data_IF_364713273911
#
_entry.id   IF_364713273911
#
_cell.length_a   1.000
_cell.length_b   1.000
_cell.length_c   1.000
_cell.angle_alpha   90.00
_cell.angle_beta   90.00
_cell.angle_gamma   90.00
#
_symmetry.space_group_name_H-M   'P 1'
#
loop_
_entity.id
_entity.type
_entity.pdbx_description
1 polymer ?
#
# COMPACT_ATOMS: atom_id res chain seq x y z
N UNK A 1 -70.23 3.07 -23.28
CA UNK A 1 -69.40 2.21 -23.89
C UNK A 1 -67.71 2.52 -23.09
N UNK A 2 -66.99 2.23 -22.43
CA UNK A 2 -65.97 1.83 -22.25
C UNK A 2 -65.14 3.00 -22.16
N UNK A 3 -65.34 3.52 -20.61
CA UNK A 3 -64.01 3.96 -19.64
C UNK A 3 -63.06 2.89 -18.40
N UNK A 4 -63.74 1.65 -19.06
CA UNK A 4 -63.34 0.43 -17.24
C UNK A 4 -62.05 0.02 -18.75
N UNK A 5 -61.90 0.05 -19.79
CA UNK A 5 -60.92 -0.76 -20.04
C UNK A 5 -59.28 -0.07 -20.46
N UNK A 6 -59.24 1.31 -20.09
CA UNK A 6 -57.55 2.51 -19.80
C UNK A 6 -57.47 2.00 -18.38
N UNK A 7 -57.70 1.72 -17.14
CA UNK A 7 -57.40 1.93 -15.71
C UNK A 7 -56.20 0.89 -15.53
N UNK A 8 -57.00 -0.72 -16.53
CA UNK A 8 -56.01 -1.78 -16.38
C UNK A 8 -54.60 -1.97 -17.04
N UNK A 9 -54.54 -0.57 -17.70
CA UNK A 9 -53.13 -0.70 -18.25
C UNK A 9 -52.16 0.24 -18.15
N UNK A 10 -52.88 1.06 -17.14
CA UNK A 10 -51.68 1.47 -16.37
C UNK A 10 -51.19 0.76 -14.71
N UNK A 11 -51.98 -0.17 -14.48
CA UNK A 11 -51.12 -0.90 -13.39
C UNK A 11 -49.90 -2.01 -13.77
N UNK A 12 -49.92 -2.53 -15.17
CA UNK A 12 -49.06 -3.22 -15.28
C UNK A 12 -47.80 -3.26 -15.65
N UNK A 13 -47.23 -1.34 -15.72
CA UNK A 13 -45.97 -1.03 -15.93
C UNK A 13 -44.67 -0.76 -14.62
N UNK A 14 -45.26 -1.12 -13.02
CA UNK A 14 -44.98 -0.54 -12.53
C UNK A 14 -43.93 -1.33 -11.84
N UNK A 15 -44.19 -2.85 -12.71
CA UNK A 15 -43.52 -4.39 -11.26
C UNK A 15 -41.96 -4.28 -12.03
N UNK A 16 -41.07 -4.01 -13.06
CA UNK A 16 -40.00 -4.55 -13.29
C UNK A 16 -38.89 -3.23 -14.03
N UNK A 17 -38.56 -2.95 -12.90
CA UNK A 17 -37.16 -2.67 -12.53
C UNK A 17 -36.89 -2.35 -11.55
N UNK A 18 -36.69 -3.27 -10.51
CA UNK A 18 -35.17 -3.86 -9.55
C UNK A 18 -33.87 -4.64 -10.77
N UNK A 19 -33.71 -3.41 -11.05
CA UNK A 19 -31.97 -3.72 -11.72
C UNK A 19 -31.54 -4.68 -10.98
N UNK A 20 -30.98 -6.29 -11.19
CA UNK A 20 -30.04 -6.71 -9.97
C UNK A 20 -28.71 -5.89 -9.82
N UNK A 21 -28.75 -5.26 -8.32
CA UNK A 21 -27.61 -5.05 -8.23
C UNK A 21 -26.25 -5.91 -8.01
N UNK A 22 -25.79 -5.72 -9.35
CA UNK A 22 -24.69 -6.92 -9.68
C UNK A 22 -23.81 -5.84 -8.76
N UNK A 23 -23.02 -6.96 -8.18
CA UNK A 23 -21.47 -6.29 -7.15
C UNK A 23 -20.99 -6.87 -8.34
N UNK A 24 -19.90 -5.78 -7.85
CA UNK A 24 -18.52 -4.94 -8.51
C UNK A 24 -17.83 -6.47 -9.66
N UNK A 25 -17.31 -6.39 -10.50
CA UNK A 25 -16.24 -7.43 -11.46
C UNK A 25 -15.50 -8.01 -10.45
N UNK A 26 -14.67 -7.20 -9.27
CA UNK A 26 -14.05 -7.72 -8.16
C UNK A 26 -14.61 -8.44 -7.25
N UNK A 27 -15.46 -7.95 -6.76
CA UNK A 27 -16.08 -8.45 -5.51
C UNK A 27 -16.49 -9.95 -6.32
N UNK A 28 -17.37 -10.09 -7.58
CA UNK A 28 -17.42 -11.36 -8.01
C UNK A 28 -16.67 -12.41 -8.57
N UNK A 29 -15.30 -11.40 -9.12
CA UNK A 29 -14.65 -12.60 -8.82
C UNK A 29 -13.83 -13.35 -7.74
N UNK A 30 -13.69 -11.91 -6.46
CA UNK A 30 -13.45 -12.53 -5.17
C UNK A 30 -14.17 -14.02 -4.82
N UNK A 31 -15.64 -13.88 -4.74
CA UNK A 31 -16.57 -14.97 -4.12
C UNK A 31 -16.50 -16.09 -4.90
N UNK A 32 -16.49 -15.86 -6.58
CA UNK A 32 -16.08 -17.47 -7.00
C UNK A 32 -14.97 -17.77 -6.76
N UNK A 33 -13.96 -17.37 -6.53
CA UNK A 33 -12.69 -18.19 -6.76
C UNK A 33 -12.20 -18.46 -4.72
N UNK A 34 -13.37 -17.99 -4.15
CA UNK A 34 -12.82 -17.90 -2.94
C UNK A 34 -11.82 -17.55 -1.85
N UNK A 35 -11.49 -16.49 -2.31
CA UNK A 35 -9.85 -15.64 -2.18
C UNK A 35 -9.60 -14.52 -2.48
N UNK A 36 -8.82 -13.50 -1.81
CA UNK A 36 -8.53 -12.41 -1.81
C UNK A 36 -6.86 -12.40 -2.38
N UNK A 37 -7.08 -11.97 -3.50
CA UNK A 37 -5.80 -11.54 -4.30
C UNK A 37 -4.84 -10.67 -4.13
N UNK A 38 -4.04 -10.42 -3.11
CA UNK A 38 -3.28 -9.17 -2.36
C UNK A 38 -1.70 -9.08 -3.05
N UNK A 39 -1.71 -7.67 -3.80
CA UNK A 39 -0.01 -7.45 -3.96
C UNK A 39 0.33 -6.54 -3.12
N UNK A 40 1.39 -7.30 -2.61
CA UNK A 40 2.49 -6.90 -1.40
C UNK A 40 3.99 -6.78 -1.93
N UNK A 41 4.67 -5.88 -0.70
CA UNK A 41 6.08 -5.75 -0.90
C UNK A 41 6.51 -7.06 0.13
N UNK A 42 7.77 -7.58 -0.45
CA UNK A 42 8.40 -8.70 -0.12
C UNK A 42 9.70 -8.35 1.28
N UNK A 43 9.83 -6.85 1.25
CA UNK A 43 10.55 -6.45 2.14
C UNK A 43 11.05 -5.11 2.82
N UNK A 44 9.11 -4.91 3.54
CA UNK A 44 8.84 -3.94 3.96
C UNK A 44 8.54 -4.24 5.40
N UNK A 45 9.87 -4.37 6.41
CA UNK A 45 9.21 -4.27 7.60
C UNK A 45 8.30 -3.40 8.64
N UNK A 46 7.47 -4.00 9.15
CA UNK A 46 6.29 -3.10 9.68
C UNK A 46 4.65 -3.26 8.78
N UNK A 47 5.12 -3.32 7.27
CA UNK A 47 4.11 -3.14 6.43
C UNK A 47 3.88 -4.47 5.56
N UNK A 48 4.74 -5.28 5.07
CA UNK A 48 4.28 -6.60 4.72
C UNK A 48 6.02 -7.69 4.56
N UNK A 49 6.32 -8.07 4.86
CA UNK A 49 7.53 -9.07 5.09
C UNK A 49 7.61 -10.65 5.12
N UNK A 50 7.65 -11.31 4.36
CA UNK A 50 7.91 -12.88 4.62
C UNK A 50 8.60 -13.14 5.44
N UNK A 51 8.92 -14.18 6.68
CA UNK A 51 9.93 -15.28 6.81
C UNK A 51 10.06 -16.20 6.37
N UNK A 52 11.42 -17.10 6.60
CA UNK A 52 11.71 -18.15 5.81
C UNK A 52 10.81 -19.19 5.78
N UNK A 53 10.02 -19.11 6.59
CA UNK A 53 8.63 -19.95 6.23
C UNK A 53 7.70 -19.80 5.51
N UNK A 54 7.65 -18.63 4.78
CA UNK A 54 7.07 -18.43 4.05
C UNK A 54 5.58 -17.65 4.81
N UNK A 55 5.37 -17.28 6.31
CA UNK A 55 4.42 -16.74 6.89
C UNK A 55 4.75 -14.98 6.46
N UNK A 56 3.60 -14.17 6.09
CA UNK A 56 3.74 -12.61 5.95
C UNK A 56 2.87 -11.93 7.78
N UNK A 57 3.49 -10.94 7.64
CA UNK A 57 3.53 -10.21 8.84
C UNK A 57 3.06 -8.61 8.24
N UNK A 58 2.93 -7.71 9.34
CA UNK A 58 2.65 -6.52 9.13
C UNK A 58 1.37 -5.73 8.28
N UNK A 59 1.49 -4.46 8.46
CA UNK A 59 0.17 -3.55 8.26
C UNK A 59 -0.82 -4.12 7.04
N UNK A 60 -0.03 -4.03 5.95
CA UNK A 60 -0.46 -4.39 4.41
C UNK A 60 -1.14 -5.61 4.54
N UNK A 61 -0.53 -6.79 5.25
CA UNK A 61 -1.00 -7.84 5.37
C UNK A 61 -2.20 -8.03 5.75
N UNK A 62 -2.29 -7.26 7.36
CA UNK A 62 -3.60 -7.77 8.11
C UNK A 62 -4.66 -6.98 7.41
N UNK A 63 -4.15 -6.08 7.02
CA UNK A 63 -5.44 -5.37 6.33
C UNK A 63 -5.98 -6.33 4.94
N UNK A 64 -5.21 -7.03 4.55
CA UNK A 64 -5.47 -7.78 3.32
C UNK A 64 -6.41 -9.13 3.82
N UNK A 65 -5.55 -9.58 5.15
CA UNK A 65 -6.60 -10.77 5.91
C UNK A 65 -8.05 -10.22 6.26
N UNK A 66 -7.89 -8.77 6.88
CA UNK A 66 -9.24 -8.35 7.58
C UNK A 66 -10.07 -8.55 5.95
N UNK A 67 -9.58 -7.87 4.76
CA UNK A 67 -10.30 -7.78 4.18
C UNK A 67 -10.71 -9.03 3.28
N UNK A 68 -10.37 -10.05 3.55
CA UNK A 68 -10.49 -11.59 3.35
C UNK A 68 -11.67 -12.24 4.36
N UNK A 69 -11.42 -11.44 5.67
CA UNK A 69 -12.69 -12.04 7.32
C UNK A 69 -13.57 -11.26 6.59
N UNK A 70 -13.74 -9.93 6.40
CA UNK A 70 -15.13 -9.15 5.57
C UNK A 70 -16.12 -9.86 4.64
N UNK A 71 -15.30 -10.00 3.71
CA UNK A 71 -15.77 -10.84 2.02
C UNK A 71 -16.04 -12.15 2.28
N UNK A 72 -14.93 -12.92 3.03
CA UNK A 72 -15.58 -14.42 2.57
C UNK A 72 -15.52 -15.26 4.11
N UNK A 73 -15.66 -14.47 5.15
CA UNK A 73 -15.60 -14.90 6.00
C UNK A 73 -14.74 -15.35 6.72
N UNK A 74 -13.69 -15.76 6.41
CA UNK A 74 -12.21 -16.40 6.86
C UNK A 74 -10.57 -15.44 6.75
N UNK A 75 -10.63 -14.79 7.59
CA UNK A 75 -8.67 -14.57 7.64
C UNK A 75 -8.01 -14.94 6.57
N UNK A 76 -8.09 -16.14 6.55
CA UNK A 76 -6.59 -17.07 5.91
C UNK A 76 -7.21 -17.01 4.10
N UNK A 77 -8.56 -16.69 3.95
CA UNK A 77 -8.63 -16.65 2.41
C UNK A 77 -7.94 -15.73 1.64
N UNK A 78 -6.84 -15.05 1.61
CA UNK A 78 -5.74 -14.46 0.87
C UNK A 78 -4.80 -15.08 0.60
N UNK A 79 -4.28 -14.40 -0.80
CA UNK A 79 -3.14 -15.32 -1.56
C UNK A 79 -2.25 -13.92 -1.41
N UNK A 80 -1.19 -13.71 -0.95
CA UNK A 80 -0.18 -12.40 -1.04
C UNK A 80 0.56 -13.14 -2.52
N UNK A 81 0.68 -12.08 -3.18
CA UNK A 81 1.03 -12.27 -4.15
C UNK A 81 2.31 -10.72 -4.51
N UNK A 82 3.90 -11.02 -3.91
CA UNK A 82 4.84 -10.51 -4.00
C UNK A 82 4.60 -9.35 -5.61
N UNK A 83 5.17 -8.11 -5.34
CA UNK A 83 5.46 -7.23 -6.38
C UNK A 83 6.61 -5.98 -6.26
N UNK A 84 6.84 -6.02 -7.21
CA UNK A 84 8.13 -4.98 -7.42
C UNK A 84 7.47 -3.27 -7.46
N UNK A 85 8.38 -2.45 -7.61
CA UNK A 85 7.15 -1.32 -7.53
C UNK A 85 6.97 -0.36 -9.13
N UNK A 86 8.21 -1.06 -10.17
CA UNK A 86 7.54 -1.03 -11.46
C UNK A 86 6.69 -1.47 -11.93
N UNK A 87 6.09 -3.10 -11.18
CA UNK A 87 4.82 -3.85 -11.92
C UNK A 87 4.02 -3.56 -11.06
N UNK A 88 3.48 -2.75 -10.24
CA UNK A 88 2.46 -3.26 -9.18
C UNK A 88 1.03 -2.96 -9.67
N UNK A 89 1.20 -1.45 -10.20
CA UNK A 89 0.18 -0.60 -10.86
C UNK A 89 -0.27 -1.60 -12.06
N UNK A 90 0.62 -1.60 -13.47
CA UNK A 90 0.33 -2.94 -14.11
C UNK A 90 -0.52 -4.45 -13.82
N UNK A 91 0.02 -5.03 -12.77
CA UNK A 91 -0.40 -5.84 -12.31
C UNK A 91 -2.34 -6.07 -11.38
N UNK A 92 -1.90 -4.67 -10.85
CA UNK A 92 -3.58 -4.40 -10.10
C UNK A 92 -4.38 -3.78 -11.31
N UNK A 93 -3.84 -3.44 -12.93
CA UNK A 93 -5.06 -3.08 -13.91
C UNK A 93 -4.90 -4.17 -14.43
N UNK A 94 -4.38 -5.24 -14.36
CA UNK A 94 -4.56 -6.09 -15.22
C UNK A 94 -5.15 -7.12 -14.40
N UNK A 95 -5.44 -7.08 -13.13
CA UNK A 95 -6.51 -7.60 -12.30
C UNK A 95 -5.69 -9.08 -11.79
N UNK A 96 -4.33 -9.04 -12.20
CA UNK A 96 -3.61 -10.09 -10.96
C UNK A 96 -3.76 -10.17 -9.58
N UNK A 97 -3.85 -8.86 -9.17
CA UNK A 97 -4.28 -8.50 -7.92
C UNK A 97 -5.91 -7.55 -7.55
N UNK A 98 -6.50 -8.10 -6.40
CA UNK A 98 -7.48 -7.75 -6.30
C UNK A 98 -7.62 -6.37 -5.63
N UNK A 99 -5.94 -6.54 -5.03
CA UNK A 99 -5.73 -5.06 -3.80
C UNK A 99 -4.70 -5.42 -4.01
N UNK A 100 -4.22 -3.96 -3.89
CA UNK A 100 -2.74 -3.53 -3.59
C UNK A 100 -2.51 -2.64 -2.53
N UNK A 101 -1.55 -3.24 -1.47
CA UNK A 101 -1.35 -3.33 -0.03
C UNK A 101 -0.43 -3.42 0.07
N UNK A 102 0.65 -2.12 -0.42
CA UNK A 102 2.44 -2.16 -0.51
C UNK A 102 2.40 -0.78 -0.49
N UNK A 103 2.69 -0.43 0.72
CA UNK A 103 3.51 0.65 1.05
C UNK A 103 3.50 1.52 0.12
N UNK A 104 2.22 2.03 -0.54
CA UNK A 104 2.04 2.88 -2.13
C UNK A 104 1.77 4.11 -1.39
N UNK A 105 2.97 5.60 -1.88
CA UNK A 105 2.42 6.26 -1.41
C UNK A 105 1.28 6.81 -2.94
N UNK A 106 0.20 7.58 -2.12
CA UNK A 106 -1.22 8.25 -2.89
C UNK A 106 -0.81 9.75 -3.31
N UNK A 107 -0.40 9.73 -4.28
CA UNK A 107 0.30 10.88 -5.44
C UNK A 107 -1.12 11.21 -6.80
N UNK A 108 -0.90 12.53 -7.02
CA UNK A 108 -1.71 12.83 -8.22
C UNK A 108 -1.84 11.92 -9.41
N UNK A 109 -0.30 11.80 -10.01
CA UNK A 109 0.24 10.98 -11.08
C UNK A 109 -0.49 9.52 -10.94
N UNK A 110 -0.03 8.49 -9.62
CA UNK A 110 -1.03 7.21 -9.43
C UNK A 110 -2.29 7.99 -9.38
N UNK A 111 -2.96 8.23 -8.61
CA UNK A 111 -4.24 8.20 -8.60
C UNK A 111 -4.85 8.87 -10.07
N UNK A 112 -4.75 9.58 -10.87
CA UNK A 112 -5.02 10.23 -11.76
C UNK A 112 -5.28 9.70 -13.04
N UNK A 113 -3.44 8.96 -13.29
CA UNK A 113 -2.92 8.62 -14.29
C UNK A 113 -2.60 6.91 -14.52
N UNK A 114 -2.45 6.33 -13.50
CA UNK A 114 -2.12 4.79 -13.59
C UNK A 114 -3.92 3.82 -12.80
N UNK A 115 -4.67 4.49 -13.08
CA UNK A 115 -6.35 3.93 -12.92
C UNK A 115 -6.22 3.03 -11.36
N UNK A 116 -5.29 3.54 -10.52
CA UNK A 116 -5.32 3.18 -9.23
C UNK A 116 -6.47 4.13 -8.68
N UNK A 117 -7.32 3.53 -7.63
CA UNK A 117 -8.20 4.52 -6.30
C UNK A 117 -7.34 3.88 -5.16
N UNK A 118 -7.45 4.99 -4.55
CA UNK A 118 -6.79 5.01 -3.53
C UNK A 118 -7.87 4.83 -2.61
N UNK A 119 -7.90 4.30 -1.18
CA UNK A 119 -8.71 3.61 -0.67
C UNK A 119 -9.10 5.00 0.86
N UNK A 120 -7.79 4.91 1.19
CA UNK A 120 -7.38 5.83 2.67
C UNK A 120 -5.90 6.01 3.27
N UNK A 121 -5.46 7.04 3.48
CA UNK A 121 -4.10 7.09 3.93
C UNK A 121 -4.08 6.37 5.54
N UNK A 122 -3.72 5.20 5.27
CA UNK A 122 -3.30 4.19 6.61
C UNK A 122 -1.70 4.55 7.64
N UNK A 123 -1.18 5.08 6.91
CA UNK A 123 0.11 5.99 7.75
C UNK A 123 1.38 7.25 6.91
N UNK A 124 1.23 7.88 7.84
CA UNK A 124 2.15 8.98 7.39
C UNK A 124 3.02 8.98 7.04
N UNK A 125 4.22 9.09 6.04
CA UNK A 125 5.64 9.23 6.06
C UNK A 125 6.01 10.16 5.47
N UNK A 126 7.36 9.83 5.39
CA UNK A 126 7.80 11.03 4.41
C UNK A 126 10.01 10.36 4.06
N UNK A 127 9.69 10.57 2.79
CA UNK A 127 11.49 10.37 2.58
C UNK A 127 12.75 10.85 3.07
N UNK A 128 13.58 9.89 3.53
CA UNK A 128 14.82 10.81 3.95
C UNK A 128 15.92 10.26 3.37
N UNK A 129 17.46 10.07 3.98
CA UNK A 129 18.73 9.28 4.21
C UNK A 129 19.03 8.73 5.11
N UNK A 130 19.45 7.26 4.75
CA UNK A 130 20.19 6.38 5.71
C UNK A 130 21.84 6.49 4.92
N UNK A 131 22.70 6.76 6.29
CA UNK A 131 23.94 6.77 5.90
C UNK A 131 25.05 6.01 6.79
N UNK A 132 26.16 5.46 6.55
CA UNK A 132 27.12 5.42 7.17
C UNK A 132 28.01 5.94 8.10
N UNK A 133 27.98 5.59 9.18
CA UNK A 133 28.11 6.72 10.37
C UNK A 133 29.56 7.44 10.24
N UNK A 134 30.86 6.06 9.07
CA UNK A 134 31.85 6.72 8.94
C UNK A 134 31.85 7.87 7.62
N UNK A 135 30.95 8.63 7.27
CA UNK A 135 30.78 8.85 6.00
C UNK A 135 30.90 10.53 6.94
N UNK A 136 30.86 10.41 8.33
CA UNK A 136 30.71 11.76 8.85
C UNK A 136 30.10 12.70 8.26
N UNK A 137 28.55 12.53 7.52
CA UNK A 137 27.68 13.83 7.35
C UNK A 137 26.20 14.04 8.52
N UNK A 138 26.03 14.79 8.70
CA UNK A 138 25.21 15.22 9.74
C UNK A 138 23.29 16.12 9.12
N UNK A 139 23.70 16.14 7.87
CA UNK A 139 22.60 16.63 7.05
C UNK A 139 22.34 16.23 5.68
N UNK A 140 21.44 16.32 4.87
CA UNK A 140 21.49 15.78 3.64
C UNK A 140 21.84 16.58 3.04
N UNK A 141 22.55 18.23 2.83
CA UNK A 141 22.85 19.15 2.86
C UNK A 141 24.28 18.89 2.30
N UNK A 142 25.08 17.77 3.21
CA UNK A 142 26.50 17.39 2.93
C UNK A 142 26.45 16.36 1.61
N UNK A 143 25.10 16.11 1.12
CA UNK A 143 25.36 14.74 0.03
C UNK A 143 25.92 15.31 -1.00
N UNK A 144 26.34 16.84 -1.40
CA UNK A 144 27.20 16.95 -2.74
C UNK A 144 27.42 15.86 -3.44
N UNK A 145 27.65 15.35 -4.50
CA UNK A 145 28.16 14.44 -5.49
C UNK A 145 28.04 12.87 -4.73
N UNK A 146 27.25 12.65 -3.79
CA UNK A 146 27.11 11.11 -3.41
C UNK A 146 26.81 10.34 -4.52
N UNK A 147 27.04 9.21 -4.23
CA UNK A 147 25.99 8.14 -5.06
C UNK A 147 25.09 7.41 -4.19
N UNK A 148 23.75 7.21 -4.48
CA UNK A 148 22.63 7.41 -4.16
C UNK A 148 22.26 5.97 -4.65
N UNK A 149 21.56 4.53 -3.60
CA UNK A 149 20.75 3.51 -4.15
C UNK A 149 19.10 4.55 -3.67
N UNK A 150 18.68 4.30 -4.72
CA UNK A 150 17.03 4.08 -4.86
C UNK A 150 16.43 3.31 -5.33
N UNK A 151 15.01 3.16 -5.13
CA UNK A 151 14.27 1.92 -5.98
C UNK A 151 13.24 2.64 -7.02
N UNK A 152 13.85 1.96 -8.58
CA UNK A 152 12.83 2.41 -9.52
C UNK A 152 11.53 2.30 -9.70
N UNK A 153 10.84 3.19 -9.71
CA UNK A 153 9.07 3.14 -10.03
C UNK A 153 8.51 3.68 -9.04
N UNK A 154 9.48 4.31 -7.72
CA UNK A 154 8.97 4.63 -6.50
C UNK A 154 8.73 6.49 -6.82
N UNK A 155 8.30 7.01 -5.53
CA UNK A 155 8.20 8.64 -5.32
C UNK A 155 9.50 8.76 -4.75
N UNK A 156 10.19 7.90 -3.86
CA UNK A 156 11.24 8.92 -4.22
C UNK A 156 12.51 8.83 -4.48
N UNK A 157 12.36 8.67 -6.28
CA UNK A 157 13.02 8.73 -7.38
C UNK A 157 12.87 9.92 -7.83
N UNK A 158 11.97 10.22 -8.09
CA UNK A 158 11.74 11.98 -8.72
C UNK A 158 11.97 12.68 -7.49
N UNK A 159 11.32 12.32 -6.10
CA UNK A 159 11.50 13.51 -5.35
C UNK A 159 13.36 13.69 -4.74
N UNK A 160 14.15 13.04 -5.04
CA UNK A 160 15.67 13.03 -3.89
C UNK A 160 15.93 13.86 -5.48
N UNK A 161 15.55 13.74 -6.96
CA UNK A 161 15.88 14.54 -8.29
C UNK A 161 15.61 16.29 -7.86
N UNK A 162 14.69 16.00 -7.16
CA UNK A 162 13.80 17.95 -7.39
C UNK A 162 14.51 18.20 -5.94
N UNK A 163 14.65 17.30 -4.83
CA UNK A 163 15.76 17.88 -3.53
C UNK A 163 17.41 18.16 -4.02
N UNK A 164 17.83 17.51 -4.94
CA UNK A 164 19.33 18.01 -4.74
C UNK A 164 19.19 18.84 -6.05
N UNK A 165 18.15 19.14 -6.83
CA UNK A 165 18.60 20.41 -7.99
C UNK A 165 18.01 21.42 -7.62
N UNK A 166 16.59 21.66 -6.28
CA UNK A 166 16.68 22.78 -5.91
C UNK A 166 17.69 23.20 -4.71
N UNK A 167 18.45 22.39 -4.18
CA UNK A 167 19.50 22.97 -3.66
C UNK A 167 20.76 23.14 -4.57
N UNK A 168 20.93 22.89 -5.93
CA UNK A 168 22.35 23.12 -6.73
C UNK A 168 23.08 22.42 -5.77
N UNK A 169 22.75 20.67 -5.56
CA UNK A 169 23.10 19.74 -5.85
C UNK A 169 23.70 19.30 -6.46
N UNK A 170 24.78 18.23 -6.55
CA UNK A 170 24.49 16.89 -7.57
C UNK A 170 24.79 15.66 -6.90
N UNK A 171 24.03 14.68 -7.51
CA UNK A 171 24.13 13.15 -6.69
C UNK A 171 24.35 12.28 -8.54
N UNK A 172 24.65 11.02 -8.19
CA UNK A 172 24.46 9.77 -9.19
C UNK A 172 23.56 8.95 -8.14
N UNK A 173 22.57 8.35 -8.87
CA UNK A 173 21.67 7.69 -9.07
C UNK A 173 22.11 6.55 -9.20
N UNK A 174 21.78 5.08 -8.68
CA UNK A 174 22.11 4.11 -8.70
C UNK A 174 20.70 3.12 -8.78
N UNK A 175 19.86 2.92 -9.51
CA UNK A 175 18.32 1.93 -9.67
C UNK A 175 18.35 0.92 -9.62
N UNK A 176 17.70 0.44 -8.90
CA UNK A 176 17.15 -1.19 -8.60
C UNK A 176 15.91 -1.27 -8.73
N UNK A 177 15.45 -2.33 -8.80
CA UNK A 177 13.76 -2.98 -9.18
C UNK A 177 13.27 -3.58 -8.04
N UNK A 178 13.71 -3.69 -7.01
CA UNK A 178 13.27 -4.61 -5.83
C UNK A 178 13.95 -3.90 -4.36
N UNK A 179 13.36 -4.18 -3.45
CA UNK A 179 13.55 -3.15 -2.06
C UNK A 179 14.81 -3.97 -1.67
N UNK A 180 15.01 -5.15 -1.66
CA UNK A 180 15.86 -5.75 -1.38
C UNK A 180 17.33 -6.02 -2.00
N UNK A 181 17.36 -5.38 -3.06
CA UNK A 181 18.71 -5.77 -3.93
C UNK A 181 18.85 -4.37 -3.35
N UNK A 182 18.33 -2.93 -3.47
CA UNK A 182 18.38 -1.49 -3.07
C UNK A 182 19.03 -1.78 -1.51
N UNK A 183 18.63 -2.72 -0.76
CA UNK A 183 19.08 -2.83 0.32
C UNK A 183 20.59 -3.47 0.39
N UNK A 184 20.54 -4.54 -0.04
CA UNK A 184 21.62 -5.27 -0.79
C UNK A 184 23.21 -4.23 -1.08
N UNK A 185 22.80 -3.58 -1.82
CA UNK A 185 23.38 -3.01 -3.14
C UNK A 185 24.32 -1.47 -2.02
N UNK A 186 23.05 -1.10 -0.69
CA UNK A 186 23.49 -0.28 0.18
C UNK A 186 24.75 -0.71 1.18
N UNK A 187 23.96 -1.33 2.04
CA UNK A 187 24.99 -2.28 2.68
C UNK A 187 26.33 -3.30 2.30
N UNK A 188 26.34 -3.33 0.80
CA UNK A 188 27.72 -3.83 0.68
C UNK A 188 28.55 -2.68 0.14
N UNK A 189 28.15 -1.64 0.69
CA UNK A 189 28.96 -0.51 0.26
C UNK A 189 28.62 -0.15 -1.29
N UNK A 190 27.68 -0.42 -2.30
CA UNK A 190 28.29 -0.06 -3.56
C UNK A 190 27.29 1.43 -4.05
N UNK A 191 26.56 1.79 -2.78
CA UNK A 191 26.38 3.14 -2.75
C UNK A 191 25.98 3.99 -1.03
N UNK A 192 26.79 5.17 -1.48
CA UNK A 192 27.23 5.66 -0.14
C UNK A 192 26.36 6.21 0.51
N UNK A 193 24.43 6.16 0.18
CA UNK A 193 23.73 7.02 0.18
C UNK A 193 22.33 5.56 -0.05
N UNK A 194 21.49 5.25 1.03
CA UNK A 194 20.28 4.58 0.57
C UNK A 194 18.94 6.15 0.84
N UNK A 195 18.09 6.16 0.19
CA UNK A 195 17.02 6.98 0.08
C UNK A 195 15.48 6.19 -0.18
N UNK A 196 14.11 6.19 0.27
CA UNK A 196 13.69 5.74 0.48
C UNK A 196 12.61 6.38 1.71
N UNK A 197 11.72 5.80 1.97
CA UNK A 197 10.26 6.12 3.22
C UNK A 197 11.52 6.23 4.31
N UNK A 198 11.21 7.12 5.42
CA UNK A 198 11.69 6.64 6.78
C UNK A 198 11.37 5.23 7.04
N UNK A 199 9.86 5.00 7.27
CA UNK A 199 10.08 3.40 7.98
C UNK A 199 10.58 2.36 6.86
N UNK A 200 11.30 2.51 5.83
CA UNK A 200 11.64 1.40 5.34
C UNK A 200 13.10 1.83 5.55
N UNK A 201 13.64 3.10 5.45
CA UNK A 201 15.12 2.93 6.15
C UNK A 201 15.09 2.85 7.55
N UNK A 202 14.22 3.18 8.70
CA UNK A 202 14.20 2.33 9.72
C UNK A 202 14.35 0.48 9.78
N UNK A 203 13.64 0.27 8.81
CA UNK A 203 13.90 -1.47 8.53
C UNK A 203 14.95 -1.96 7.91
N UNK A 204 15.71 -1.14 6.88
CA UNK A 204 16.88 -1.50 6.46
C UNK A 204 17.69 -1.43 7.56
N UNK A 205 17.98 -0.50 8.27
CA UNK A 205 18.91 -0.37 9.64
C UNK A 205 18.64 -1.39 10.10
N UNK A 206 18.01 -2.17 10.61
CA UNK A 206 17.61 -3.31 11.50
C UNK A 206 18.04 -4.46 10.83
N UNK A 207 18.19 -4.70 9.61
CA UNK A 207 18.67 -5.29 8.70
C UNK A 207 20.21 -5.38 8.42
N UNK A 208 20.85 -4.27 8.83
CA UNK A 208 22.52 -3.88 8.63
C UNK A 208 23.27 -5.33 9.81
N UNK A 209 24.06 -6.08 9.32
CA UNK A 209 25.10 -6.68 10.33
C UNK A 209 25.44 -5.98 11.63
N UNK A 210 25.50 -4.41 11.60
CA UNK A 210 25.47 -3.86 12.50
C UNK A 210 25.06 -2.34 12.57
N UNK A 211 23.35 -2.00 13.16
CA UNK A 211 22.31 -1.16 12.93
C UNK A 211 23.51 0.31 13.69
N UNK A 212 24.44 -0.08 14.66
CA UNK A 212 24.72 1.64 15.24
C UNK A 212 25.82 1.82 14.05
N UNK A 213 26.03 1.26 12.79
CA UNK A 213 26.92 1.73 12.52
C UNK A 213 26.34 2.54 11.00
N UNK A 214 25.12 3.12 11.13
CA UNK A 214 24.15 3.42 10.45
C UNK A 214 23.73 4.34 11.39
N UNK A 215 23.15 5.92 10.70
CA UNK A 215 22.23 7.18 11.30
C UNK A 215 21.75 7.75 10.11
N UNK A 216 20.04 7.83 9.98
CA UNK A 216 19.12 8.58 9.20
C UNK A 216 19.43 9.69 9.49
N UNK A 217 19.59 10.54 8.58
CA UNK A 217 19.60 12.03 8.69
C UNK A 217 18.73 12.52 9.22
N UNK A 218 18.48 13.46 9.48
CA UNK A 218 17.36 14.59 10.05
C UNK A 218 16.11 14.89 9.32
N UNK A 219 16.86 15.47 7.84
CA UNK A 219 16.02 15.66 6.69
C UNK A 219 14.82 14.64 6.16
N UNK A 220 13.79 15.28 6.21
CA UNK A 220 12.49 14.62 5.54
C UNK A 220 12.01 15.26 4.42
N UNK A 221 12.26 15.42 2.85
CA UNK A 221 12.31 15.75 1.75
C UNK A 221 10.93 15.79 1.16
N UNK A 222 9.83 14.69 1.56
CA UNK A 222 8.79 14.10 0.91
C UNK A 222 7.36 14.43 1.95
N UNK A 223 6.26 14.18 1.63
CA UNK A 223 5.39 13.64 2.33
C UNK A 223 4.76 12.20 1.24
N UNK A 224 4.86 11.41 2.15
CA UNK A 224 4.57 10.26 1.61
C UNK A 224 3.22 9.68 2.44
N UNK A 225 2.10 9.91 2.16
CA UNK A 225 0.72 9.14 2.68
C UNK A 225 0.78 8.11 2.04
N UNK A 226 0.98 6.72 2.52
CA UNK A 226 0.89 5.34 1.88
C UNK A 226 -0.66 5.23 2.22
N UNK A 227 -0.98 3.89 1.39
CA UNK A 227 -2.55 3.49 1.89
C UNK A 227 -2.62 2.31 0.60
N UNK A 228 -3.62 1.75 0.46
CA UNK A 228 -4.16 0.30 -0.38
C UNK A 228 -4.57 1.36 -1.61
N UNK A 229 -4.93 0.46 -2.57
CA UNK A 229 -5.69 0.95 -3.98
C UNK A 229 -6.15 -0.38 -4.37
N UNK A 230 -7.16 0.22 -5.20
CA UNK A 230 -7.93 -0.89 -5.95
C UNK A 230 -8.15 -0.66 -7.67
N UNK A 231 -8.62 -1.12 -8.00
CA UNK A 231 -8.44 -1.11 -9.84
C UNK A 231 -9.54 0.37 -10.17
N UNK A 232 -9.66 1.27 -10.44
CA UNK A 232 -10.67 1.95 -10.79
C UNK A 232 -11.74 1.47 -11.80
N UNK A 233 -13.11 1.75 -11.34
CA UNK A 233 -14.14 1.06 -12.31
C UNK A 233 -15.52 0.21 -11.22
N UNK A 234 -15.29 -0.19 -10.31
CA UNK A 234 -15.25 -0.96 -9.12
C UNK A 234 -15.80 -0.28 -7.80
N UNK A 235 -16.64 0.42 -7.74
CA UNK A 235 -16.76 1.09 -6.89
C UNK A 235 -17.61 0.66 -5.38
N UNK A 236 -18.51 -0.74 -5.45
CA UNK A 236 -18.50 -1.36 -4.78
C UNK A 236 -17.46 -2.58 -3.95
N UNK A 237 -16.37 -3.09 -4.54
CA UNK A 237 -15.27 -3.05 -4.03
C UNK A 237 -14.53 -1.58 -3.44
N UNK A 238 -14.11 -0.47 -4.15
CA UNK A 238 -13.88 0.14 -3.56
C UNK A 238 -14.50 0.76 -2.00
N UNK A 239 -15.78 0.76 -2.09
CA UNK A 239 -16.70 0.67 -0.92
C UNK A 239 -16.24 -0.28 0.57
N UNK A 240 -15.97 -1.31 0.00
CA UNK A 240 -15.45 -2.98 0.99
C UNK A 240 -13.88 -2.72 1.38
N UNK A 241 -13.22 -2.07 0.46
CA UNK A 241 -11.92 -2.25 0.50
C UNK A 241 -11.80 -1.18 1.53
N UNK A 242 -12.74 0.32 1.27
CA UNK A 242 -12.42 1.87 2.74
C UNK A 242 -12.70 0.99 3.67
N UNK A 243 -13.90 0.61 3.38
CA UNK A 243 -14.66 0.63 5.27
C UNK A 243 -14.05 -0.42 6.02
N UNK A 244 -13.69 -1.48 5.37
CA UNK A 244 -11.89 -2.58 5.82
C UNK A 244 -11.42 -1.52 7.14
N UNK A 245 -10.71 -0.42 5.80
CA UNK A 245 -9.56 0.36 6.38
C UNK A 245 -10.14 0.93 7.72
N UNK A 246 -11.28 1.93 7.45
CA UNK A 246 -12.14 2.87 8.35
C UNK A 246 -11.93 2.03 9.63
N UNK A 247 -12.46 0.36 9.64
CA UNK A 247 -12.70 -0.35 10.91
C UNK A 247 -11.33 -0.16 11.72
N UNK A 248 -10.11 -0.53 10.78
CA UNK A 248 -9.00 -0.59 11.90
C UNK A 248 -8.87 1.00 12.24
N UNK A 249 -8.92 1.89 11.97
CA UNK A 249 -9.13 2.95 12.13
C UNK A 249 -9.94 3.77 13.58
N UNK A 250 -11.31 2.74 13.76
CA UNK A 250 -12.02 2.87 14.63
C UNK A 250 -11.92 1.83 15.57
N UNK A 251 -11.18 0.75 15.22
CA UNK A 251 -10.88 -0.09 16.35
C UNK A 251 -9.77 0.44 17.42
N UNK A 252 -8.57 1.08 16.42
CA UNK A 252 -7.33 1.98 17.66
C UNK A 252 -8.27 2.85 18.20
N UNK A 253 -9.04 3.70 17.98
CA UNK A 253 -9.87 4.87 18.58
C UNK A 253 -10.79 4.21 19.96
N UNK A 254 -11.30 3.12 19.67
CA UNK A 254 -12.02 2.13 20.60
C UNK A 254 -10.86 1.42 21.52
N UNK A 255 -9.34 1.90 20.96
CA UNK A 255 -8.94 0.73 21.93
C UNK A 255 -9.35 -0.64 21.79
N UNK A 256 -9.84 -0.91 20.64
CA UNK A 256 -9.67 -2.51 20.35
C UNK A 256 -8.85 -3.24 19.89
N UNK A 257 -7.99 -4.25 20.23
CA UNK A 257 -7.23 -4.85 20.25
C UNK A 257 -6.81 -6.23 19.78
N UNK A 258 -6.30 -6.96 19.43
CA UNK A 258 -6.28 -8.65 19.30
C UNK A 258 -6.59 -9.12 20.51
N UNK A 259 -6.00 -8.27 21.54
CA UNK A 259 -6.40 -9.19 23.13
C UNK A 259 -7.39 -9.17 23.45
N UNK A 260 -7.89 -7.95 23.48
CA UNK A 260 -9.59 -7.83 23.44
C UNK A 260 -10.59 -7.63 23.22
N UNK A 261 -10.57 -7.91 21.43
CA UNK A 261 -11.59 -8.05 20.37
C UNK A 261 -13.04 -9.34 20.43
N UNK A 262 -12.21 -10.36 20.85
CA UNK A 262 -13.14 -11.30 21.00
C UNK A 262 -14.17 -10.91 22.53
N UNK A 263 -13.57 -10.53 23.33
CA UNK A 263 -14.13 -10.19 25.30
C UNK A 263 -15.54 -9.08 24.28
N UNK A 264 -14.79 -8.01 23.99
CA UNK A 264 -15.87 -6.80 23.09
C UNK A 264 -17.07 -7.15 22.70
N UNK A 265 -16.61 -8.02 21.32
CA UNK A 265 -17.09 -8.31 20.62
C UNK A 265 -18.73 -9.46 21.81
N UNK A 266 -18.98 -10.44 22.56
CA UNK A 266 -19.26 -10.65 23.56
C UNK A 266 -20.65 -10.08 24.21
N UNK A 267 -19.72 -8.63 24.51
CA UNK A 267 -20.50 -7.51 25.66
C UNK A 267 -20.86 -6.69 25.22
N UNK A 268 -20.79 -6.53 23.45
CA UNK A 268 -21.61 -5.06 22.55
C UNK A 268 -22.54 -5.51 22.06
N UNK A 269 -24.08 -4.70 22.19
CA UNK A 269 -25.19 -5.47 21.89
C UNK A 269 -25.59 -4.26 20.40
#
# INVERSE_FOLDING_TARGET
>A
MNQTILASALAAVSLSLAAPAFAGPVLDKVKANDVVVCGVNTAAPGFSNADSKGNWTGLDVDYCRALAAAVLGDANKVKFVPLNSPQRFSALQAGEVDVLARNTTWNLTRDASLGAVFVVTNYYDGQGFLVPKKLNVKSAKQLNGATICVQSGTSSEPSVADYFKSHGMKYKAVLFDTTEATQGAFLSGRCQVYTTDMSDLAGARTKAPNPDDYVILPEVISKEPLGPSVRRGDNEWFQIARWVLNAFIEAEEKGITQANADELRKTST
#
